data_IF_654723856423
#
_entry.id   IF_654723856423
#
_cell.length_a   1.000
_cell.length_b   1.000
_cell.length_c   1.000
_cell.angle_alpha   90.00
_cell.angle_beta   90.00
_cell.angle_gamma   90.00
#
_symmetry.space_group_name_H-M   'P 1'
#
loop_
_entity.id
_entity.type
_entity.pdbx_description
1 polymer ?
#
# COMPACT_ATOMS: atom_id res chain seq x y z
N UNK A 1 -10.72 24.20 59.50
CA UNK A 1 -11.46 25.54 59.95
C UNK A 1 -11.16 26.38 58.48
N UNK A 2 -12.18 27.33 57.94
CA UNK A 2 -12.40 28.29 57.21
C UNK A 2 -11.62 28.49 55.71
N UNK A 3 -11.77 28.91 54.57
CA UNK A 3 -13.22 29.38 53.99
C UNK A 3 -12.94 29.72 52.92
N UNK A 4 -14.06 29.02 51.79
CA UNK A 4 -14.74 29.55 50.47
C UNK A 4 -14.57 30.94 50.18
N UNK A 5 -13.88 31.32 48.71
CA UNK A 5 -14.43 32.81 48.22
C UNK A 5 -15.14 32.01 46.35
N UNK A 6 -16.13 31.77 45.90
CA UNK A 6 -16.65 32.01 44.54
C UNK A 6 -17.11 33.05 44.13
N UNK A 7 -16.79 33.27 43.12
CA UNK A 7 -17.41 34.74 42.76
C UNK A 7 -18.06 34.64 41.19
N UNK A 8 -19.45 34.59 41.24
CA UNK A 8 -20.78 34.87 39.90
C UNK A 8 -20.60 35.69 39.56
N UNK A 9 -21.03 36.40 38.69
CA UNK A 9 -22.08 37.88 38.05
C UNK A 9 -22.19 37.77 36.64
N UNK A 10 -23.99 37.46 36.76
CA UNK A 10 -24.31 37.75 35.00
C UNK A 10 -24.92 39.16 34.79
N UNK A 11 -24.93 38.86 33.61
CA UNK A 11 -26.09 39.69 32.86
C UNK A 11 -26.03 40.97 32.65
N UNK A 12 -26.27 41.49 31.55
CA UNK A 12 -26.86 42.34 31.08
C UNK A 12 -27.49 42.59 29.34
N UNK A 13 -28.74 42.59 29.82
CA UNK A 13 -30.13 42.84 28.53
C UNK A 13 -30.01 44.47 28.10
N UNK A 14 -30.22 44.81 27.41
CA UNK A 14 -30.80 45.66 26.68
C UNK A 14 -31.08 45.47 25.15
N UNK A 15 -32.45 45.84 25.35
CA UNK A 15 -33.90 46.04 23.85
C UNK A 15 -33.54 46.69 22.89
N UNK A 16 -34.29 46.56 21.59
CA UNK A 16 -34.81 47.24 21.08
C UNK A 16 -34.98 46.80 20.01
N UNK A 17 -36.08 47.01 18.42
CA UNK A 17 -37.73 47.44 19.06
C UNK A 17 -38.53 47.58 17.60
N UNK A 18 -39.34 46.96 16.91
CA UNK A 18 -39.94 47.21 15.70
C UNK A 18 -39.77 47.65 14.86
N UNK A 19 -40.41 46.96 13.06
CA UNK A 19 -41.30 47.25 13.33
C UNK A 19 -42.03 46.04 11.90
N UNK A 20 -43.57 45.93 11.71
CA UNK A 20 -44.20 44.96 10.84
C UNK A 20 -44.30 45.76 9.43
N UNK A 21 -45.14 45.62 8.34
CA UNK A 21 -45.59 44.36 7.58
C UNK A 21 -45.99 44.57 6.39
N UNK A 22 -46.03 43.41 5.87
CA UNK A 22 -47.58 43.30 4.23
C UNK A 22 -47.29 44.24 3.64
N UNK A 23 -47.49 43.82 1.90
CA UNK A 23 -48.08 42.78 1.56
C UNK A 23 -47.94 42.57 0.15
N UNK A 24 -48.89 41.82 -0.65
CA UNK A 24 -48.83 40.93 -1.90
C UNK A 24 -49.45 41.62 -2.99
N UNK A 25 -48.81 41.34 -3.85
CA UNK A 25 -50.12 41.07 -5.48
C UNK A 25 -49.43 40.41 -6.35
N UNK A 26 -50.52 39.71 -6.98
CA UNK A 26 -50.12 38.42 -8.66
C UNK A 26 -50.12 39.03 -9.69
N UNK A 27 -49.66 38.61 -11.02
CA UNK A 27 -49.69 38.03 -12.01
C UNK A 27 -49.15 38.39 -12.78
N UNK A 28 -48.34 37.43 -13.88
CA UNK A 28 -48.48 37.03 -14.98
C UNK A 28 -48.06 35.58 -15.52
N UNK A 29 -48.33 34.67 -16.55
CA UNK A 29 -48.09 34.37 -17.47
C UNK A 29 -48.07 33.67 -19.02
N UNK A 30 -47.54 33.11 -19.95
CA UNK A 30 -46.69 32.44 -20.41
C UNK A 30 -45.06 32.44 -21.47
N UNK A 31 -44.50 31.80 -21.62
CA UNK A 31 -45.40 30.78 -23.57
C UNK A 31 -44.78 29.54 -23.03
N UNK A 32 -45.31 28.44 -24.20
CA UNK A 32 -44.63 27.78 -24.56
C UNK A 32 -44.41 27.20 -25.65
N UNK A 33 -42.95 26.43 -25.42
CA UNK A 33 -42.33 26.16 -26.83
C UNK A 33 -41.71 24.35 -26.19
N UNK A 34 -42.75 23.40 -26.83
CA UNK A 34 -42.01 21.83 -27.69
C UNK A 34 -41.14 20.87 -26.75
N UNK A 35 -41.66 20.02 -26.66
CA UNK A 35 -40.74 18.52 -26.88
C UNK A 35 -39.83 18.63 -28.24
N UNK A 36 -38.96 18.10 -27.70
CA UNK A 36 -38.00 17.50 -28.68
C UNK A 36 -37.03 16.19 -28.02
N UNK A 37 -37.42 15.18 -27.98
CA UNK A 37 -37.18 14.11 -27.58
C UNK A 37 -35.65 13.70 -28.09
N UNK A 38 -34.82 13.98 -27.04
CA UNK A 38 -33.43 13.24 -27.42
C UNK A 38 -33.33 12.56 -26.53
N UNK A 39 -32.94 11.31 -26.59
CA UNK A 39 -32.92 9.76 -25.65
C UNK A 39 -31.97 9.61 -24.93
N UNK A 40 -32.14 9.83 -23.79
CA UNK A 40 -31.03 9.72 -22.81
C UNK A 40 -30.84 7.82 -22.90
N UNK A 41 -29.45 7.65 -23.34
CA UNK A 41 -28.86 6.62 -23.24
C UNK A 41 -27.97 7.33 -22.00
N UNK A 42 -28.67 7.13 -20.94
CA UNK A 42 -27.64 6.74 -19.22
C UNK A 42 -27.03 5.02 -19.82
N UNK A 43 -26.02 5.56 -19.74
CA UNK A 43 -25.17 4.37 -19.31
C UNK A 43 -24.12 4.61 -19.06
N UNK A 44 -24.01 6.00 -17.74
CA UNK A 44 -23.16 5.65 -16.66
C UNK A 44 -23.43 4.47 -16.06
N UNK A 45 -22.18 3.46 -16.55
CA UNK A 45 -22.35 1.68 -15.56
C UNK A 45 -21.53 2.44 -14.06
N UNK A 46 -23.08 2.16 -13.52
CA UNK A 46 -23.03 1.95 -12.21
C UNK A 46 -22.23 1.33 -11.83
N UNK A 47 -21.04 1.94 -10.95
CA UNK A 47 -20.04 0.99 -10.27
C UNK A 47 -20.83 0.60 -9.28
N UNK A 48 -21.06 -0.57 -9.05
CA UNK A 48 -21.20 -1.31 -7.94
C UNK A 48 -19.90 -2.23 -7.38
N UNK A 49 -19.89 -1.61 -5.83
CA UNK A 49 -18.63 -2.07 -5.47
C UNK A 49 -18.97 -3.72 -5.63
N UNK A 50 -18.08 -4.38 -5.71
CA UNK A 50 -17.89 -5.74 -5.05
C UNK A 50 -18.09 -6.57 -3.92
N UNK A 51 -19.01 -5.78 -3.12
CA UNK A 51 -18.81 -6.01 -1.74
C UNK A 51 -20.77 -6.66 -1.87
N UNK A 52 -20.30 -8.34 -1.59
CA UNK A 52 -21.93 -8.96 -2.16
C UNK A 52 -22.76 -8.90 -1.17
N UNK A 53 -23.73 -8.21 -1.48
CA UNK A 53 -24.83 -7.87 -0.10
C UNK A 53 -25.01 -8.73 0.53
N UNK A 54 -25.02 -8.42 2.24
CA UNK A 54 -24.97 -9.38 3.06
C UNK A 54 -25.81 -10.51 3.14
N UNK A 55 -25.37 -11.47 2.83
CA UNK A 55 -26.17 -13.12 3.95
C UNK A 55 -24.74 -13.86 3.84
N UNK A 56 -23.76 -14.63 2.92
CA UNK A 56 -22.82 -15.21 2.53
C UNK A 56 -21.73 -15.45 2.91
N UNK A 57 -20.95 -15.84 3.19
CA UNK A 57 -19.48 -15.90 3.61
C UNK A 57 -18.81 -15.54 2.51
N UNK A 58 -17.68 -14.93 2.69
CA UNK A 58 -16.92 -15.15 1.43
C UNK A 58 -16.04 -16.47 0.90
N UNK A 59 -16.02 -16.74 -0.36
CA UNK A 59 -15.41 -17.72 -0.71
C UNK A 59 -14.13 -17.81 -0.79
N UNK A 60 -13.22 -19.06 0.00
CA UNK A 60 -11.68 -19.04 -0.47
C UNK A 60 -11.39 -19.92 -1.03
N UNK A 61 -10.36 -20.10 -1.84
CA UNK A 61 -9.47 -20.89 -2.40
C UNK A 61 -8.37 -20.85 -1.36
N UNK A 62 -7.61 -22.19 -1.55
CA UNK A 62 -6.44 -22.50 -0.67
C UNK A 62 -5.21 -21.72 -1.55
N UNK A 63 -4.62 -21.17 -0.41
CA UNK A 63 -3.59 -20.52 -0.29
C UNK A 63 -2.40 -20.52 0.25
N UNK A 64 -1.05 -20.80 -0.01
CA UNK A 64 -0.29 -21.47 1.05
C UNK A 64 1.22 -20.40 0.87
N UNK A 65 2.00 -19.55 1.63
CA UNK A 65 2.57 -19.23 1.81
C UNK A 65 3.21 -18.10 3.52
N UNK A 66 4.04 -16.98 3.21
CA UNK A 66 4.36 -16.83 4.51
C UNK A 66 4.31 -15.25 3.96
N UNK A 67 3.97 -14.04 4.89
CA UNK A 67 3.93 -12.71 4.47
C UNK A 67 4.35 -12.28 5.61
N UNK A 68 4.72 -10.73 5.43
CA UNK A 68 5.29 -10.06 5.91
C UNK A 68 3.81 -8.92 6.20
N UNK A 69 3.20 -8.19 7.15
CA UNK A 69 1.99 -7.40 6.86
C UNK A 69 2.83 -6.05 7.24
N UNK A 70 1.98 -4.93 6.58
CA UNK A 70 2.92 -3.50 6.60
C UNK A 70 1.76 -2.65 6.28
N UNK A 71 1.65 -2.02 7.50
CA UNK A 71 0.67 -0.64 7.83
C UNK A 71 0.49 -0.20 9.08
N UNK A 72 1.10 0.78 9.46
CA UNK A 72 0.57 1.20 10.88
C UNK A 72 -0.41 1.00 11.82
N UNK A 73 -1.50 0.88 10.90
CA UNK A 73 -3.16 0.11 11.04
C UNK A 73 -3.46 -0.34 10.14
N UNK A 74 -3.79 -1.74 10.39
CA UNK A 74 -3.87 -2.40 10.16
C UNK A 74 -5.89 -3.12 10.23
N UNK A 75 -6.68 -2.90 9.37
CA UNK A 75 -8.05 -3.37 9.33
C UNK A 75 -8.17 -5.06 9.42
N UNK A 76 -8.69 -5.64 10.68
CA UNK A 76 -9.26 -6.69 10.20
C UNK A 76 -10.48 -7.32 9.82
N UNK A 77 -10.80 -7.92 9.54
CA UNK A 77 -12.65 -8.42 8.77
C UNK A 77 -13.10 -9.64 9.36
N UNK A 78 -14.39 -9.68 9.26
CA UNK A 78 -14.79 -11.35 9.47
C UNK A 78 -14.89 -11.71 8.78
N UNK A 79 -15.22 -13.24 8.90
CA UNK A 79 -15.93 -14.22 7.07
C UNK A 79 -16.88 -13.76 6.04
N UNK A 80 -17.63 -12.68 6.61
CA UNK A 80 -18.57 -12.08 5.54
C UNK A 80 -17.83 -10.60 5.02
N UNK A 81 -16.57 -10.00 5.85
CA UNK A 81 -15.93 -9.04 4.68
C UNK A 81 -16.30 -8.04 5.95
N UNK A 82 -17.02 -7.77 6.83
CA UNK A 82 -17.44 -7.00 7.52
C UNK A 82 -16.12 -6.59 9.25
N UNK A 83 -16.02 -5.29 8.54
CA UNK A 83 -15.05 -4.94 9.46
C UNK A 83 -14.42 -5.16 11.15
N UNK A 84 -13.96 -5.67 11.90
CA UNK A 84 -14.15 -5.75 12.92
C UNK A 84 -13.11 -5.10 14.15
N UNK A 85 -12.09 -4.56 13.49
CA UNK A 85 -11.36 -3.60 14.28
C UNK A 85 -9.91 -3.39 13.62
N UNK A 86 -9.13 -2.25 13.76
CA UNK A 86 -7.61 -1.78 13.82
C UNK A 86 -6.84 -2.57 14.78
N UNK A 87 -5.89 -2.97 14.01
CA UNK A 87 -4.79 -3.29 14.89
C UNK A 87 -3.05 -2.80 14.79
N UNK A 88 -2.75 -2.29 15.54
CA UNK A 88 -1.58 -1.83 15.21
C UNK A 88 -0.24 -2.67 15.69
N UNK A 89 -0.37 -3.60 16.71
CA UNK A 89 0.90 -4.48 17.04
C UNK A 89 1.30 -5.57 16.21
N UNK A 90 0.45 -5.62 15.07
CA UNK A 90 0.74 -6.60 13.80
C UNK A 90 0.96 -5.47 12.49
N UNK A 91 1.60 -4.85 12.61
CA UNK A 91 2.35 -4.23 12.03
C UNK A 91 3.87 -4.80 11.90
N UNK A 92 4.42 -4.86 10.50
CA UNK A 92 5.35 -5.53 10.08
C UNK A 92 6.31 -6.70 10.72
N UNK A 93 4.81 -8.17 11.42
CA UNK A 93 4.71 -8.78 11.85
C UNK A 93 4.47 -9.90 10.65
N UNK A 94 5.12 -11.29 10.94
CA UNK A 94 5.13 -12.20 10.01
C UNK A 94 3.94 -13.22 10.37
N UNK A 95 2.72 -14.03 8.87
CA UNK A 95 1.74 -14.08 8.98
C UNK A 95 2.16 -15.69 7.70
N UNK A 96 1.37 -16.54 8.41
CA UNK A 96 1.04 -17.75 7.34
C UNK A 96 -0.10 -17.61 6.66
N UNK A 97 0.20 -17.65 5.31
CA UNK A 97 -1.30 -17.50 4.76
C UNK A 97 -1.73 -18.64 4.52
N UNK A 98 -3.22 -18.70 4.39
CA UNK A 98 -3.92 -20.56 4.19
C UNK A 98 -4.85 -20.42 3.04
N UNK A 99 -5.45 -18.70 2.62
CA UNK A 99 -5.97 -19.01 1.78
C UNK A 99 -6.49 -17.52 1.26
N UNK A 100 -6.76 -17.27 -0.35
CA UNK A 100 -7.57 -15.74 -0.54
C UNK A 100 -8.77 -15.97 -1.03
N UNK A 101 -9.62 -14.89 -1.00
CA UNK A 101 -10.79 -14.81 -1.82
C UNK A 101 -10.51 -15.39 -3.23
N UNK A 102 -11.43 -16.19 -3.70
CA UNK A 102 -11.91 -16.27 -4.81
C UNK A 102 -12.08 -14.93 -6.01
N UNK A 103 -12.67 -13.95 -5.59
CA UNK A 103 -12.92 -13.06 -6.12
C UNK A 103 -12.12 -11.53 -5.02
N UNK A 104 -11.65 -10.56 -6.15
CA UNK A 104 -11.43 -9.48 -5.75
C UNK A 104 -12.45 -8.29 -5.31
N UNK A 105 -12.23 -7.35 -3.99
CA UNK A 105 -12.96 -6.67 -3.28
C UNK A 105 -12.96 -5.39 -3.33
N UNK A 106 -13.40 -3.95 -3.42
CA UNK A 106 -13.32 -2.54 -3.76
C UNK A 106 -14.17 -2.26 -2.82
N UNK A 107 -13.44 -1.49 -2.24
CA UNK A 107 -14.27 -0.16 -1.31
C UNK A 107 -14.89 0.88 -1.69
N UNK A 108 -13.87 1.42 -2.90
CA UNK A 108 -13.82 2.11 -3.45
C UNK A 108 -14.44 2.23 -5.47
N UNK A 109 -14.87 3.16 -5.96
CA UNK A 109 -14.76 3.37 -7.70
C UNK A 109 -13.52 2.87 -8.61
N UNK A 110 -12.26 3.44 -7.62
CA UNK A 110 -11.50 3.44 -8.12
C UNK A 110 -11.02 1.38 -8.37
N UNK A 111 -10.73 1.20 -9.52
CA UNK A 111 -10.48 -0.22 -9.91
C UNK A 111 -8.58 -0.46 -9.55
N UNK A 112 -8.04 0.63 -9.14
CA UNK A 112 -6.82 0.15 -8.93
C UNK A 112 -6.74 -0.34 -7.68
N UNK A 113 -7.40 0.17 -6.89
CA UNK A 113 -8.13 0.06 -5.39
C UNK A 113 -8.31 -1.56 -4.64
N UNK A 114 -8.88 -2.52 -5.87
CA UNK A 114 -9.54 -3.79 -6.02
C UNK A 114 -8.06 -4.56 -4.91
N UNK A 115 -8.45 -5.59 -4.22
CA UNK A 115 -8.29 -6.32 -3.57
C UNK A 115 -8.38 -7.87 -3.27
N UNK A 116 -7.77 -8.85 -2.81
CA UNK A 116 -7.71 -9.78 -2.43
C UNK A 116 -8.27 -9.70 -0.60
N UNK A 117 -9.51 -10.27 -0.28
CA UNK A 117 -8.95 -10.85 1.29
C UNK A 117 -7.90 -11.97 1.45
N UNK A 118 -7.44 -11.95 2.43
CA UNK A 118 -6.32 -13.00 2.84
C UNK A 118 -6.70 -13.51 4.17
N UNK A 119 -7.03 -15.27 3.84
CA UNK A 119 -7.05 -15.44 5.20
C UNK A 119 -5.43 -15.83 5.94
N UNK A 120 -5.01 -15.60 6.87
CA UNK A 120 -3.72 -15.71 7.64
C UNK A 120 -3.91 -16.09 9.02
N UNK A 121 -2.71 -16.45 9.52
CA UNK A 121 -2.38 -16.82 10.82
C UNK A 121 -1.33 -16.19 11.06
N UNK A 122 -1.15 -15.59 12.55
CA UNK A 122 -0.07 -14.77 13.40
C UNK A 122 0.73 -16.73 14.27
N UNK A 123 1.71 -16.15 14.36
CA UNK A 123 2.75 -16.96 14.96
C UNK A 123 2.52 -17.49 16.12
N UNK A 124 1.25 -16.81 16.65
CA UNK A 124 0.87 -17.70 18.08
C UNK A 124 -0.64 -18.15 17.84
N UNK A 125 -0.85 -18.66 16.30
CA UNK A 125 -2.19 -19.24 16.30
C UNK A 125 -3.28 -18.11 15.86
N UNK A 126 -3.33 -17.16 16.20
CA UNK A 126 -4.20 -16.37 16.04
C UNK A 126 -5.12 -16.02 14.46
N UNK A 127 -6.08 -16.35 14.12
CA UNK A 127 -6.40 -16.44 12.69
C UNK A 127 -7.03 -14.86 12.33
N UNK A 128 -6.69 -14.34 11.29
CA UNK A 128 -7.13 -13.01 10.72
C UNK A 128 -7.44 -13.14 9.16
N UNK A 129 -8.69 -12.01 9.16
CA UNK A 129 -8.43 -12.12 7.62
C UNK A 129 -8.45 -10.37 7.44
N UNK A 130 -7.83 -10.03 6.17
CA UNK A 130 -6.84 -9.13 6.06
C UNK A 130 -7.02 -8.60 4.82
N UNK A 131 -7.55 -7.09 4.94
CA UNK A 131 -6.73 -6.52 3.37
C UNK A 131 -5.57 -7.30 2.68
N UNK A 132 -5.52 -7.76 1.91
CA UNK A 132 -4.53 -7.86 0.87
C UNK A 132 -4.01 -6.76 0.12
N UNK A 133 -3.81 -5.59 0.36
CA UNK A 133 -2.75 -4.59 0.23
C UNK A 133 -2.02 -4.72 1.04
N UNK A 134 -2.34 -5.19 2.59
CA UNK A 134 -1.53 -5.18 3.38
C UNK A 134 -0.62 -6.14 3.64
N UNK A 135 -0.84 -7.33 3.14
CA UNK A 135 0.03 -8.71 2.92
C UNK A 135 1.00 -8.98 1.87
N UNK A 136 2.22 -9.05 2.30
CA UNK A 136 3.55 -8.70 1.19
C UNK A 136 3.86 -10.36 1.54
N UNK A 137 3.34 -11.03 0.38
CA UNK A 137 3.70 -12.24 0.24
C UNK A 137 5.09 -12.50 0.03
N UNK A 138 6.02 -13.11 0.56
CA UNK A 138 7.26 -13.71 -0.36
C UNK A 138 7.38 -14.70 -1.20
N UNK A 139 8.61 -14.29 -2.04
CA UNK A 139 8.29 -15.33 -3.35
C UNK A 139 9.35 -16.69 -2.76
N UNK A 140 8.53 -17.56 -3.47
CA UNK A 140 9.51 -18.81 -3.41
C UNK A 140 10.72 -18.86 -3.66
N UNK A 141 11.73 -18.05 -4.40
CA UNK A 141 13.17 -18.03 -4.56
C UNK A 141 13.69 -16.56 -4.44
N UNK A 142 14.52 -16.45 -3.33
CA UNK A 142 15.20 -15.44 -2.70
C UNK A 142 16.09 -15.53 -3.88
N UNK A 143 17.09 -14.39 -3.45
CA UNK A 143 18.37 -14.18 -4.18
C UNK A 143 18.87 -15.01 -2.40
N UNK A 144 20.19 -15.89 -3.15
CA UNK A 144 20.75 -16.10 -1.78
C UNK A 144 22.27 -16.10 -2.09
N UNK A 145 23.32 -15.43 -0.70
CA UNK A 145 24.46 -15.61 -0.76
C UNK A 145 25.37 -16.12 0.36
N UNK A 146 26.16 -16.94 0.41
CA UNK A 146 26.85 -17.60 1.59
C UNK A 146 28.28 -17.11 1.24
N UNK A 147 29.07 -15.97 1.83
CA UNK A 147 30.07 -15.28 2.39
C UNK A 147 30.87 -16.37 2.94
N UNK A 148 30.42 -17.08 4.42
CA UNK A 148 31.19 -17.68 4.79
C UNK A 148 30.07 -18.23 5.77
N UNK A 149 30.79 -20.05 6.68
CA UNK A 149 29.41 -20.76 7.50
C UNK A 149 28.82 -19.63 8.71
N UNK A 150 29.31 -18.69 8.83
CA UNK A 150 28.56 -17.43 10.18
C UNK A 150 27.79 -16.83 8.99
N UNK A 151 27.76 -16.16 8.02
CA UNK A 151 28.02 -15.22 7.09
C UNK A 151 26.68 -15.89 5.74
N UNK A 152 25.66 -15.49 5.52
CA UNK A 152 24.57 -15.47 4.84
C UNK A 152 23.45 -14.79 4.82
N UNK A 153 23.23 -14.41 3.42
CA UNK A 153 22.00 -13.83 3.46
C UNK A 153 20.85 -14.39 2.74
N UNK A 154 19.64 -14.01 2.47
CA UNK A 154 18.81 -14.21 1.51
C UNK A 154 17.51 -13.26 1.39
N UNK A 155 17.50 -12.55 -0.08
CA UNK A 155 16.90 -11.73 -0.09
C UNK A 155 15.41 -12.10 -0.73
N UNK A 156 13.96 -11.69 -0.31
CA UNK A 156 13.01 -12.28 -0.86
C UNK A 156 12.62 -10.91 -1.52
N UNK A 157 11.87 -11.68 -2.52
CA UNK A 157 11.02 -9.96 -3.16
C UNK A 157 9.55 -10.49 -2.34
N UNK A 158 8.70 -9.73 -2.55
CA UNK A 158 6.82 -9.93 -1.88
C UNK A 158 6.13 -9.62 -3.22
N UNK A 159 5.25 -10.81 -3.20
CA UNK A 159 3.85 -10.57 -3.82
C UNK A 159 2.65 -9.43 -3.18
N UNK A 160 2.09 -8.41 -3.74
CA UNK A 160 1.24 -7.61 -3.51
C UNK A 160 -0.09 -8.80 -3.85
N UNK A 161 -1.15 -8.41 -3.02
CA UNK A 161 -2.87 -9.08 -2.78
C UNK A 161 -3.55 -7.94 -3.41
N UNK A 162 -3.27 -6.72 -4.09
CA UNK A 162 -4.22 -5.54 -4.79
C UNK A 162 -4.31 -6.30 -6.49
N UNK A 163 -4.70 -5.35 -6.96
CA UNK A 163 -5.18 -5.60 -8.18
C UNK A 163 -3.85 -4.76 -8.51
N UNK A 164 -3.32 -5.42 -9.88
CA UNK A 164 -1.50 -4.87 -9.93
C UNK A 164 -2.07 -4.24 -11.44
N UNK A 165 -2.95 -4.32 -12.44
CA UNK A 165 -3.42 -3.99 -13.46
C UNK A 165 -4.93 -3.52 -14.11
N UNK A 166 -5.44 -2.58 -15.05
CA UNK A 166 -6.61 -2.44 -15.24
C UNK A 166 -7.01 -3.42 -15.88
N UNK A 167 -8.73 -3.82 -16.23
CA UNK A 167 -9.16 -4.35 -16.59
C UNK A 167 -8.82 -5.06 -18.52
N UNK A 168 -8.47 -4.14 -18.63
CA UNK A 168 -7.72 -4.23 -20.29
C UNK A 168 -6.27 -5.00 -20.30
N UNK A 169 -5.72 -5.27 -19.15
CA UNK A 169 -4.41 -6.38 -18.82
C UNK A 169 -3.41 -5.87 -19.51
N UNK A 170 -3.07 -4.15 -19.86
CA UNK A 170 -2.12 -3.48 -20.60
C UNK A 170 -1.89 -1.99 -19.92
N UNK A 171 -2.96 -1.59 -19.47
CA UNK A 171 -2.49 -0.41 -18.10
C UNK A 171 -1.85 -0.74 -17.12
N UNK A 172 -1.09 -0.94 -16.08
CA UNK A 172 -0.93 -1.25 -14.52
C UNK A 172 -1.54 0.09 -14.27
N UNK A 173 -2.10 -0.24 -12.54
CA UNK A 173 -2.34 0.37 -11.78
C UNK A 173 -1.30 0.81 -10.37
N UNK A 174 0.33 0.82 -11.35
CA UNK A 174 1.20 0.38 -10.47
C UNK A 174 0.96 0.01 -8.47
N UNK A 175 1.68 -0.95 -8.45
CA UNK A 175 1.74 -1.81 -7.10
C UNK A 175 2.40 -0.38 -6.12
N UNK A 176 1.54 -0.21 -5.33
CA UNK A 176 1.96 0.96 -4.36
C UNK A 176 3.42 0.65 -3.39
N UNK A 177 3.86 -0.38 -3.09
CA UNK A 177 5.04 -0.42 -2.62
C UNK A 177 5.70 -2.05 -3.29
N UNK A 178 6.90 -2.29 -3.87
CA UNK A 178 7.35 -3.38 -3.41
C UNK A 178 8.78 -3.87 -2.61
N UNK A 179 8.42 -4.06 -1.46
CA UNK A 179 9.72 -3.90 -0.89
C UNK A 179 10.33 -5.65 -0.43
N UNK A 180 11.15 -5.75 -0.21
CA UNK A 180 11.99 -6.94 0.10
C UNK A 180 12.43 -7.58 1.34
N UNK A 181 12.09 -8.77 2.02
CA UNK A 181 12.88 -8.99 3.33
C UNK A 181 13.79 -10.15 3.18
N UNK A 182 15.07 -9.59 4.19
CA UNK A 182 15.92 -9.70 4.54
C UNK A 182 15.89 -10.80 5.57
N UNK A 183 16.61 -11.97 5.16
CA UNK A 183 16.93 -13.07 6.35
C UNK A 183 18.59 -13.42 6.50
N UNK A 184 18.67 -13.29 7.08
CA UNK A 184 20.35 -13.62 7.96
C UNK A 184 20.44 -14.56 8.52
N UNK A 185 21.43 -15.48 8.63
CA UNK A 185 22.00 -16.56 9.58
C UNK A 185 22.03 -16.11 10.54
N UNK A 186 22.27 -15.10 10.89
CA UNK A 186 22.46 -14.55 12.39
C UNK A 186 21.18 -14.34 13.20
N UNK A 187 19.85 -14.76 12.56
CA UNK A 187 18.38 -14.89 13.17
C UNK A 187 17.74 -13.63 12.69
N UNK A 188 17.65 -12.07 12.14
CA UNK A 188 17.30 -11.37 11.59
C UNK A 188 16.41 -11.69 10.30
N UNK A 189 15.63 -11.15 10.38
CA UNK A 189 14.13 -11.52 9.18
C UNK A 189 13.13 -10.64 9.00
N UNK A 190 13.75 -9.57 8.03
CA UNK A 190 12.12 -8.37 8.14
C UNK A 190 12.63 -7.66 6.71
N UNK A 191 11.95 -6.74 6.74
CA UNK A 191 11.97 -5.46 5.86
C UNK A 191 13.68 -4.96 6.30
N UNK A 192 14.39 -4.63 5.19
CA UNK A 192 15.01 -3.69 5.25
C UNK A 192 15.11 -1.91 4.92
N UNK A 193 15.64 -0.85 6.01
CA UNK A 193 15.24 0.25 5.81
C UNK A 193 15.67 0.73 5.07
N UNK A 194 15.27 1.82 4.45
CA UNK A 194 15.90 2.75 3.18
C UNK A 194 16.66 3.98 4.14
N UNK A 195 17.69 4.35 3.76
CA UNK A 195 18.34 5.81 3.49
C UNK A 195 18.07 6.40 2.67
N UNK A 196 16.97 7.82 3.01
CA UNK A 196 16.52 8.58 2.27
C UNK A 196 17.76 9.84 1.74
N UNK A 197 18.36 9.36 0.87
CA UNK A 197 19.57 10.28 0.34
C UNK A 197 19.53 10.43 -1.39
N UNK A 198 19.72 11.65 -1.71
CA UNK A 198 19.85 12.11 -3.20
C UNK A 198 19.89 11.24 -4.30
N UNK A 199 20.26 10.38 -3.88
CA UNK A 199 19.98 8.69 -4.78
C UNK A 199 18.87 7.77 -4.93
N UNK A 200 18.74 7.79 -3.44
CA UNK A 200 17.57 6.91 -3.54
C UNK A 200 16.27 7.79 -3.98
N UNK A 201 16.53 9.61 -3.84
CA UNK A 201 15.34 9.96 -4.41
C UNK A 201 15.28 9.72 -6.21
N UNK A 202 16.56 9.92 -6.86
CA UNK A 202 16.50 9.90 -8.25
C UNK A 202 16.04 8.39 -8.63
N UNK A 203 16.34 7.33 -7.92
CA UNK A 203 16.24 5.64 -8.33
C UNK A 203 14.32 5.87 -8.14
N UNK A 204 14.01 6.17 -6.92
CA UNK A 204 12.71 6.49 -6.89
C UNK A 204 11.57 7.38 -7.70
N UNK A 205 11.87 8.41 -8.40
CA UNK A 205 11.83 9.94 -9.19
C UNK A 205 11.39 8.71 -10.66
N UNK A 206 12.42 7.95 -11.10
CA UNK A 206 12.34 7.54 -12.35
C UNK A 206 11.38 6.28 -12.11
N UNK A 207 10.40 5.80 -10.89
CA UNK A 207 9.33 4.97 -11.10
C UNK A 207 8.46 5.45 -11.05
N UNK A 208 8.17 6.48 -10.05
CA UNK A 208 6.48 7.11 -9.63
C UNK A 208 7.06 8.65 -9.22
N UNK A 209 6.92 9.65 -9.41
CA UNK A 209 7.05 11.14 -8.58
C UNK A 209 5.94 11.59 -7.37
N UNK A 210 4.83 10.22 -7.47
CA UNK A 210 3.92 10.05 -6.18
C UNK A 210 3.79 9.44 -5.00
N UNK A 211 5.35 8.77 -4.83
CA UNK A 211 5.58 8.20 -4.19
C UNK A 211 6.47 8.99 -2.98
N UNK A 212 5.43 9.72 -1.77
CA UNK A 212 5.86 10.46 -0.74
C UNK A 212 6.56 9.38 0.41
N UNK A 213 6.67 8.33 -0.04
CA UNK A 213 7.02 7.68 1.47
C UNK A 213 7.65 6.23 0.71
N UNK A 214 8.70 6.53 0.54
CA UNK A 214 9.65 4.91 0.78
C UNK A 214 10.78 4.84 1.60
N UNK A 215 9.79 3.83 2.52
CA UNK A 215 10.62 3.51 3.78
C UNK A 215 11.76 2.28 4.32
N UNK A 216 11.48 2.02 3.10
CA UNK A 216 12.30 0.50 2.97
C UNK A 216 12.75 -0.02 1.84
N UNK A 217 13.26 -0.72 1.71
CA UNK A 217 14.45 -0.72 0.62
C UNK A 217 13.62 -1.85 -0.46
N UNK A 218 13.12 -1.66 -1.84
CA UNK A 218 12.56 -2.30 -2.53
C UNK A 218 13.07 -2.65 -3.68
N UNK A 219 12.17 -3.33 -4.42
CA UNK A 219 12.68 -3.97 -6.22
C UNK A 219 11.50 -3.79 -6.90
N UNK A 220 11.30 -3.12 -7.74
CA UNK A 220 10.88 -2.85 -9.16
C UNK A 220 10.45 -4.06 -9.95
N UNK A 221 9.48 -4.54 -9.73
CA UNK A 221 8.73 -5.85 -10.70
C UNK A 221 7.39 -5.60 -11.60
N UNK A 222 7.66 -4.22 -12.62
CA UNK A 222 6.58 -3.51 -13.56
C UNK A 222 7.13 -4.05 -14.55
N UNK A 223 5.86 -4.05 -15.78
CA UNK A 223 6.05 -3.56 -17.11
C UNK A 223 7.29 -2.59 -18.00
N UNK A 224 7.40 -1.73 -17.28
CA UNK A 224 8.45 -0.87 -17.21
C UNK A 224 9.57 -0.90 -16.40
N UNK A 225 9.95 -1.79 -15.60
CA UNK A 225 10.78 -2.14 -14.27
C UNK A 225 10.93 -3.43 -14.05
N UNK A 226 12.22 -4.49 -14.49
CA UNK A 226 12.87 -4.89 -13.75
C UNK A 226 14.08 -5.18 -12.85
N UNK A 227 13.67 -5.78 -11.53
CA UNK A 227 15.14 -5.35 -10.99
C UNK A 227 15.70 -7.05 -10.37
N UNK A 228 17.00 -7.24 -9.96
CA UNK A 228 17.69 -8.35 -9.65
C UNK A 228 18.86 -8.11 -9.43
N UNK A 229 19.48 -8.51 -7.70
CA UNK A 229 20.33 -8.90 -7.23
C UNK A 229 21.08 -9.94 -8.39
N UNK A 230 22.91 -9.59 -8.75
CA UNK A 230 23.35 -10.17 -9.68
C UNK A 230 24.25 -10.63 -8.71
N UNK A 231 24.73 -10.31 -7.44
CA UNK A 231 25.53 -10.95 -6.38
C UNK A 231 25.84 -9.70 -5.63
N UNK A 232 26.77 -10.22 -4.29
CA UNK A 232 26.57 -9.55 -2.96
C UNK A 232 27.79 -9.98 -3.04
N UNK A 233 28.74 -8.78 -2.33
CA UNK A 233 30.06 -8.93 -1.69
C UNK A 233 30.26 -8.12 0.04
N UNK A 234 31.01 -9.19 0.87
CA UNK A 234 31.45 -8.42 1.94
C UNK A 234 32.19 -7.70 2.03
N UNK A 235 32.07 -6.20 2.72
CA UNK A 235 33.48 -5.26 2.79
C UNK A 235 33.86 -4.85 4.34
N UNK A 236 34.39 -4.48 4.52
CA UNK A 236 34.28 -3.71 5.84
C UNK A 236 33.14 -3.10 6.48
N UNK A 237 32.63 -2.48 5.65
CA UNK A 237 31.44 -1.43 6.15
C UNK A 237 29.87 -2.13 5.53
N UNK A 238 30.05 -3.64 5.14
CA UNK A 238 28.63 -4.11 5.79
C UNK A 238 28.46 -4.71 4.18
N UNK A 239 27.38 -5.12 3.62
CA UNK A 239 27.36 -6.34 2.17
C UNK A 239 27.18 -5.54 1.17
N UNK A 240 27.68 -5.19 -0.02
CA UNK A 240 27.79 -4.13 -1.05
C UNK A 240 26.93 -5.67 -2.21
N UNK A 241 25.70 -5.31 -2.71
CA UNK A 241 24.40 -5.73 -3.33
C UNK A 241 24.81 -5.31 -4.89
N UNK A 242 25.13 -6.15 -5.70
CA UNK A 242 25.03 -5.46 -7.37
C UNK A 242 23.42 -5.73 -7.73
N UNK A 243 23.66 -5.11 -8.36
CA UNK A 243 21.63 -5.04 -8.34
C UNK A 243 21.68 -4.24 -10.56
N UNK A 244 20.46 -5.18 -10.70
CA UNK A 244 20.73 -5.09 -12.41
C UNK A 244 19.47 -4.45 -12.30
N UNK A 245 19.23 -3.44 -12.67
CA UNK A 245 17.87 -2.70 -13.49
C UNK A 245 17.42 -2.60 -15.15
N UNK A 246 16.48 -3.54 -15.50
CA UNK A 246 15.94 -3.40 -16.39
C UNK A 246 15.26 -2.39 -16.61
N UNK A 247 14.61 -1.24 -17.64
CA UNK A 247 13.80 -0.77 -18.13
C UNK A 247 13.18 -1.43 -19.59
N UNK A 248 12.04 -0.59 -20.19
CA UNK A 248 11.65 -1.22 -21.45
C UNK A 248 12.50 -0.78 -22.10
N UNK A 249 13.75 0.34 -22.34
CA UNK A 249 14.24 0.88 -23.13
C UNK A 249 15.74 0.99 -22.22
N UNK A 250 16.38 -0.23 -22.65
CA UNK A 250 18.26 -0.10 -21.96
C UNK A 250 18.37 -0.98 -20.14
N UNK A 251 18.94 -0.50 -19.82
CA UNK A 251 19.10 -0.75 -18.24
C UNK A 251 20.32 -0.01 -17.44
N UNK A 252 20.24 -0.14 -15.95
CA UNK A 252 21.27 -0.20 -15.46
C UNK A 252 21.91 -1.04 -14.52
N UNK A 253 23.48 -0.79 -14.06
CA UNK A 253 23.79 -1.71 -12.58
C UNK A 253 24.03 -0.74 -11.87
N UNK A 254 23.40 -0.78 -10.79
CA UNK A 254 23.97 -0.08 -9.39
C UNK A 254 24.40 -0.83 -8.62
N UNK A 255 24.63 0.02 -7.34
CA UNK A 255 24.87 -0.56 -5.77
C UNK A 255 24.46 -0.26 -4.65
N UNK A 256 23.88 -1.28 -3.88
CA UNK A 256 23.59 -0.67 -2.68
C UNK A 256 24.31 -1.83 -1.19
N UNK A 257 24.60 -0.59 -0.53
CA UNK A 257 24.76 -1.24 0.72
C UNK A 257 24.45 -1.63 1.77
N UNK A 258 24.14 -2.62 2.45
CA UNK A 258 22.87 -2.98 3.00
C UNK A 258 24.54 -3.08 4.83
N UNK A 259 24.20 -1.95 5.77
CA UNK A 259 24.63 -2.05 6.61
C UNK A 259 23.84 -2.63 8.13
N UNK A 260 24.32 -3.83 9.01
CA UNK A 260 23.87 -3.77 10.20
C UNK A 260 23.40 -2.70 11.20
N UNK A 261 22.21 -2.52 11.58
CA UNK A 261 21.93 -1.86 12.67
C UNK A 261 21.44 -2.61 13.90
N UNK A 262 21.45 -1.93 15.01
CA UNK A 262 20.54 -2.77 16.60
C UNK A 262 19.06 -3.28 16.11
N UNK A 263 18.70 -2.91 15.37
CA UNK A 263 17.39 -2.98 14.92
C UNK A 263 16.96 -4.51 14.02
N UNK A 264 18.26 -4.47 12.87
CA UNK A 264 18.13 -5.09 11.43
C UNK A 264 19.22 -4.60 10.45
N UNK A 265 18.38 -4.36 9.35
CA UNK A 265 19.84 -3.29 8.15
C UNK A 265 19.09 -2.19 7.35
N UNK A 266 20.06 -1.55 7.30
CA UNK A 266 19.53 -0.47 6.63
C UNK A 266 20.42 -0.27 4.88
N UNK A 267 19.62 -0.14 3.81
CA UNK A 267 20.38 -0.18 2.55
C UNK A 267 20.41 1.46 2.52
N UNK A 268 21.53 1.89 1.99
CA UNK A 268 22.12 3.04 1.43
C UNK A 268 22.34 2.82 -0.31
N UNK A 269 21.91 3.34 -1.52
CA UNK A 269 22.55 3.73 -2.53
C UNK A 269 24.06 4.01 -2.81
N UNK A 270 24.59 3.22 -3.37
CA UNK A 270 25.88 4.02 -3.52
C UNK A 270 25.96 4.62 -4.78
N UNK A 271 25.50 4.66 -5.89
CA UNK A 271 25.47 5.19 -6.78
C UNK A 271 24.26 4.78 -7.81
N UNK A 272 24.05 5.45 -8.67
CA UNK A 272 23.27 5.01 -9.61
C UNK A 272 23.14 5.59 -11.31
N UNK A 273 24.00 5.36 -12.03
CA UNK A 273 24.60 5.52 -13.58
C UNK A 273 23.57 5.60 -14.37
N UNK A 274 23.88 7.10 -15.46
CA UNK A 274 23.02 6.88 -16.43
C UNK A 274 22.92 5.51 -16.91
N UNK A 275 21.42 5.61 -18.06
CA UNK A 275 20.67 4.31 -18.52
C UNK A 275 22.03 4.22 -19.61
N UNK A 276 22.14 2.95 -19.52
CA UNK A 276 23.26 2.00 -20.71
C UNK A 276 21.92 1.81 -21.99
N UNK A 277 21.92 2.25 -22.74
CA UNK A 277 20.69 1.18 -24.32
C UNK A 277 21.68 0.36 -24.59
N UNK A 278 20.87 -1.03 -25.12
CA UNK A 278 21.73 -1.52 -26.02
C UNK A 278 21.78 -1.26 -27.51
N UNK A 279 23.38 -0.89 -28.00
CA UNK A 279 23.37 -0.74 -29.75
C UNK A 279 22.59 -1.46 -30.46
N UNK A 280 22.03 -0.93 -31.49
CA UNK A 280 21.27 -1.43 -32.32
C UNK A 280 21.92 -2.35 -33.34
#
# INVERSE_FOLDING_TARGET
MKKIIYILVASLLVSCNFFKSSSSEMTEEPPVITEDEVIQEDTEDDYIPNIPDGVKDIAFKREKGEAILIGEMIATYDKKGEFLEYRTDIDRKFVTIKAISELMYNETEDFCEEYYFVKAELANGEPLILDGRRVYKLQEKPFEKVFDPSQAIRIYRTEYYGQPFFTDELTGCGSPFDPVVLVSIDGFKGLVTLEKNEIAHQVFNDVHSSRGKVDFLEFCNDEGCGEKVLNAELTSDGIVLKVHREFQEGYTDYEILLTKEEQGYKATYLNYPERKYDEP
#
